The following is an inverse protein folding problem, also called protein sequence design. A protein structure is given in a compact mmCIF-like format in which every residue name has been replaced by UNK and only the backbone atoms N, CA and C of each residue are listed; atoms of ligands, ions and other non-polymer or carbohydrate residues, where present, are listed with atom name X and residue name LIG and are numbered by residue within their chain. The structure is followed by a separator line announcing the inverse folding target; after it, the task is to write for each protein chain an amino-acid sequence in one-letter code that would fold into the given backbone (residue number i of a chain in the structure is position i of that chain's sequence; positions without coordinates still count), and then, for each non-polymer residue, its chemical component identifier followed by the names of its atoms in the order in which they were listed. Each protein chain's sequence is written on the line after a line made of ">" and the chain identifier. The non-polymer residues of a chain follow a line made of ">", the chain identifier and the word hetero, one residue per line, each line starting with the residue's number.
data_IF_525515432384
#
_entry.id   IF_525515432384
#
_cell.length_a   1.000
_cell.length_b   1.000
_cell.length_c   1.000
_cell.angle_alpha   90.00
_cell.angle_beta   90.00
_cell.angle_gamma   90.00
#
_symmetry.space_group_name_H-M   'P 1'
#
loop_
_entity.id
_entity.type
_entity.pdbx_description
1 polymer ?
#
# COMPACT_ATOMS: atom_id res chain seq x y z
N UNK A 1 20.26 -1.83 3.57
CA UNK A 1 19.04 -2.79 3.87
C UNK A 1 19.33 -4.12 2.66
N UNK A 2 19.41 -5.15 2.46
CA UNK A 2 18.75 -6.29 1.79
C UNK A 2 17.47 -6.30 1.56
N UNK A 3 16.93 -7.00 0.35
CA UNK A 3 15.71 -7.25 0.79
C UNK A 3 15.40 -8.88 1.66
N UNK A 4 16.43 -9.41 2.13
CA UNK A 4 15.80 -10.60 2.96
C UNK A 4 15.66 -9.93 4.34
N UNK A 5 16.68 -9.13 4.39
CA UNK A 5 16.87 -8.54 5.65
C UNK A 5 15.48 -7.65 6.11
N UNK A 6 14.98 -7.04 5.00
CA UNK A 6 13.51 -6.19 4.80
C UNK A 6 12.77 -7.25 4.63
N UNK A 7 12.27 -8.28 5.05
CA UNK A 7 11.07 -8.73 5.02
C UNK A 7 11.69 -9.75 5.99
N UNK A 8 12.63 -9.92 6.73
CA UNK A 8 12.37 -10.52 8.11
C UNK A 8 11.93 -9.65 9.12
N UNK A 9 11.82 -8.58 9.22
CA UNK A 9 11.94 -7.64 10.32
C UNK A 9 9.86 -6.57 10.13
N UNK A 10 9.21 -6.88 11.09
CA UNK A 10 7.96 -5.79 10.72
C UNK A 10 8.09 -4.73 11.09
N UNK A 11 6.90 -3.75 10.76
CA UNK A 11 6.58 -2.25 10.46
C UNK A 11 7.37 -1.43 12.00
N UNK A 12 7.24 -2.41 13.02
CA UNK A 12 7.88 -1.72 14.43
C UNK A 12 9.33 -1.70 14.79
N UNK A 13 9.92 -2.87 13.53
CA UNK A 13 11.29 -3.07 13.93
C UNK A 13 12.51 -2.17 12.70
N UNK A 14 11.16 -1.98 11.59
CA UNK A 14 11.98 -1.51 10.59
C UNK A 14 11.98 0.24 11.17
N UNK A 15 10.81 0.74 11.73
CA UNK A 15 10.97 2.45 12.34
C UNK A 15 11.84 2.21 13.12
N UNK A 16 12.35 0.87 14.31
CA UNK A 16 13.38 1.52 14.98
C UNK A 16 14.81 1.44 14.00
N UNK A 17 14.42 0.83 13.64
CA UNK A 17 16.16 0.78 12.34
C UNK A 17 16.67 2.24 11.74
N UNK A 18 14.84 3.14 11.44
CA UNK A 18 14.96 4.14 10.62
C UNK A 18 15.54 5.07 12.42
N UNK A 19 14.70 5.09 13.23
CA UNK A 19 15.33 5.73 14.33
C UNK A 19 16.85 6.00 14.99
N UNK A 20 17.03 4.19 14.97
CA UNK A 20 18.31 4.52 14.98
C UNK A 20 19.71 4.63 14.10
N UNK A 21 19.19 5.17 12.93
CA UNK A 21 19.57 5.04 11.33
C UNK A 21 20.70 4.73 10.82
N UNK A 22 20.14 2.90 11.27
CA UNK A 22 20.58 2.06 10.46
C UNK A 22 20.29 1.97 9.14
N UNK A 23 19.10 2.13 8.78
CA UNK A 23 18.31 2.35 7.48
C UNK A 23 17.59 3.95 7.39
N UNK A 24 17.49 4.46 5.80
CA UNK A 24 16.94 5.85 5.49
C UNK A 24 15.63 5.11 5.29
N UNK A 25 14.50 6.02 5.16
CA UNK A 25 13.21 6.06 4.84
C UNK A 25 13.44 5.91 3.55
N UNK A 26 14.25 6.23 2.61
CA UNK A 26 14.62 6.64 1.40
C UNK A 26 15.09 4.90 0.89
N UNK A 27 15.83 4.25 1.16
CA UNK A 27 16.25 2.82 1.42
C UNK A 27 15.40 1.78 1.31
N UNK A 28 14.18 2.13 2.47
CA UNK A 28 13.25 1.56 2.61
C UNK A 28 12.03 1.98 1.61
N UNK A 29 11.96 2.73 0.96
CA UNK A 29 11.08 2.98 -0.44
C UNK A 29 11.22 2.67 -1.48
N UNK A 30 12.74 2.32 -1.87
CA UNK A 30 12.95 1.87 -2.69
C UNK A 30 12.83 0.30 -2.90
N UNK A 31 13.76 -0.22 -1.83
CA UNK A 31 13.44 -2.07 -1.57
C UNK A 31 12.05 -2.01 -1.33
N UNK A 32 10.73 -1.31 -1.47
CA UNK A 32 8.95 -1.55 -1.44
C UNK A 32 9.07 -1.71 -2.82
N UNK A 33 9.01 -0.43 -3.90
CA UNK A 33 9.19 -0.01 -4.97
C UNK A 33 9.97 -1.39 -6.15
N UNK A 34 10.95 -1.59 -5.46
CA UNK A 34 11.66 -2.40 -6.47
C UNK A 34 10.77 -4.46 -6.09
N UNK A 35 10.78 -4.16 -5.26
CA UNK A 35 9.30 -5.32 -4.52
C UNK A 35 8.25 -5.14 -5.47
N UNK A 36 7.58 -4.18 -5.47
CA UNK A 36 6.41 -4.14 -6.25
C UNK A 36 6.66 -4.15 -7.80
N UNK A 37 7.82 -3.75 -8.27
CA UNK A 37 7.90 -3.98 -9.80
C UNK A 37 8.54 -4.98 -10.03
N UNK A 38 9.32 -5.52 -9.19
CA UNK A 38 9.32 -7.59 -9.50
C UNK A 38 8.27 -7.96 -9.67
N UNK A 39 6.81 -8.11 -8.70
CA UNK A 39 5.89 -8.81 -8.39
C UNK A 39 4.61 -8.40 -9.23
N UNK A 40 4.63 -7.69 -9.69
CA UNK A 40 3.11 -6.37 -10.03
C UNK A 40 2.47 -7.26 -11.32
N UNK A 41 3.37 -7.51 -12.17
CA UNK A 41 2.97 -8.44 -13.60
C UNK A 41 2.04 -10.12 -13.09
N UNK A 42 2.59 -10.10 -11.71
CA UNK A 42 1.74 -11.92 -11.64
C UNK A 42 0.98 -11.70 -10.27
N UNK A 43 1.21 -10.05 -9.73
CA UNK A 43 0.67 -10.16 -8.28
C UNK A 43 -1.01 -9.19 -8.22
N UNK A 44 -0.32 -7.91 -9.12
CA UNK A 44 -0.91 -7.39 -9.58
C UNK A 44 -1.78 -6.13 -7.60
N UNK A 45 -1.21 -6.33 -6.95
CA UNK A 45 -1.16 -5.89 -5.73
C UNK A 45 -1.70 -4.29 -5.72
N UNK A 46 -0.98 -3.59 -6.28
CA UNK A 46 -1.64 -1.50 -6.13
C UNK A 46 -1.49 -1.36 -7.71
N UNK A 47 -2.68 -1.05 -7.55
CA UNK A 47 -3.54 -0.29 -8.70
C UNK A 47 -3.19 0.87 -9.01
N UNK A 48 -2.66 1.42 -8.20
CA UNK A 48 -2.11 3.47 -7.92
C UNK A 48 -1.13 3.10 -7.32
N UNK A 49 0.05 3.35 -8.38
CA UNK A 49 1.41 3.66 -7.79
C UNK A 49 1.74 5.50 -7.47
N UNK A 50 2.39 5.67 -6.28
CA UNK A 50 2.17 7.02 -5.67
C UNK A 50 3.99 7.34 -5.28
N UNK A 51 4.46 6.92 -6.53
CA UNK A 51 5.82 6.91 -6.01
C UNK A 51 6.65 8.67 -5.64
N UNK A 52 6.12 9.45 -6.70
CA UNK A 52 6.25 11.11 -6.80
C UNK A 52 5.92 11.37 -5.08
N UNK A 53 4.52 11.06 -5.14
CA UNK A 53 3.90 11.89 -3.83
C UNK A 53 5.03 10.89 -2.25
N UNK A 54 5.41 10.27 -2.55
CA UNK A 54 6.42 9.19 -1.23
C UNK A 54 7.43 10.30 -1.50
N UNK A 55 8.33 9.97 -2.56
CA UNK A 55 9.76 10.88 -2.80
C UNK A 55 9.09 12.55 -2.08
N UNK A 56 8.55 13.03 -2.63
CA UNK A 56 8.38 14.45 -2.48
C UNK A 56 7.96 14.92 -0.84
N UNK A 57 7.19 13.33 -0.10
CA UNK A 57 6.68 13.32 0.92
C UNK A 57 8.49 13.10 2.42
N UNK A 58 9.28 12.08 1.30
CA UNK A 58 10.64 12.11 1.76
C UNK A 58 11.69 13.39 1.77
N UNK A 59 11.55 14.26 0.88
CA UNK A 59 12.04 15.84 0.34
C UNK A 59 11.60 16.68 1.49
N UNK A 60 10.19 16.61 1.84
CA UNK A 60 9.57 17.58 2.97
C UNK A 60 10.41 17.76 4.62
N UNK A 61 9.68 18.13 5.20
CA UNK A 61 9.71 17.95 6.83
C UNK A 61 10.07 16.89 7.59
N UNK A 62 10.78 16.62 8.31
CA UNK A 62 11.41 15.29 8.59
C UNK A 62 9.95 14.56 8.94
N UNK A 63 10.35 13.34 8.60
CA UNK A 63 9.03 12.09 9.19
C UNK A 63 9.34 12.34 10.84
N UNK A 64 7.70 12.12 11.53
CA UNK A 64 7.93 11.66 13.13
C UNK A 64 6.55 11.22 13.14
N UNK A 65 6.76 10.46 14.50
CA UNK A 65 5.89 9.48 14.65
C UNK A 65 6.24 8.18 15.10
N UNK A 66 5.50 7.17 15.53
CA UNK A 66 5.97 5.44 15.34
C UNK A 66 6.44 5.15 14.73
N UNK A 67 6.03 5.14 12.99
CA UNK A 67 6.40 4.44 12.12
C UNK A 67 7.67 5.04 10.89
N UNK A 68 8.15 6.25 11.75
CA UNK A 68 8.70 7.42 10.80
C UNK A 68 9.59 6.35 9.75
N UNK A 69 8.95 6.56 8.48
CA UNK A 69 9.90 5.79 7.20
C UNK A 69 9.94 4.93 6.90
N UNK A 70 8.24 4.01 7.48
CA UNK A 70 8.49 2.84 7.08
C UNK A 70 7.40 3.00 5.85
N UNK A 71 7.42 2.17 4.65
CA UNK A 71 6.33 1.71 3.64
C UNK A 71 5.10 1.41 3.63
N UNK A 72 4.00 2.44 3.11
CA UNK A 72 2.80 2.00 3.71
C UNK A 72 1.97 1.82 2.53
N UNK A 73 0.77 1.41 2.25
CA UNK A 73 -0.20 1.43 1.29
C UNK A 73 -1.68 1.18 2.02
N UNK A 74 -2.23 1.77 0.93
CA UNK A 74 -3.79 2.48 1.61
C UNK A 74 -4.59 1.29 0.84
N UNK A 75 -5.70 1.22 0.45
CA UNK A 75 -6.99 0.30 0.03
C UNK A 75 -7.06 1.58 -1.10
N UNK A 76 -7.64 1.21 -2.40
CA UNK A 76 -8.13 2.11 -3.51
C UNK A 76 -9.84 2.39 -3.04
N UNK A 77 -10.05 2.35 -2.14
CA UNK A 77 -11.54 3.01 -1.91
C UNK A 77 -11.89 4.14 -0.57
N UNK A 78 -12.26 3.77 0.70
CA UNK A 78 -12.45 4.78 1.45
C UNK A 78 -11.23 5.41 2.13
N UNK A 79 -10.31 4.97 1.78
CA UNK A 79 -8.81 5.97 2.27
C UNK A 79 -8.61 6.83 1.32
N UNK A 80 -9.05 8.19 0.92
CA UNK A 80 -8.91 8.71 0.15
C UNK A 80 -7.81 10.03 0.73
N UNK A 81 -7.01 10.37 -0.52
CA UNK A 81 -5.71 11.32 -0.18
C UNK A 81 -6.20 12.24 -1.03
N UNK A 82 -6.47 13.66 -0.25
CA UNK A 82 -6.86 14.97 -1.40
C UNK A 82 -5.76 14.83 -2.70
N UNK A 83 -6.53 15.39 -4.01
CA UNK A 83 -6.18 15.42 -5.26
C UNK A 83 -5.44 14.24 -5.39
N UNK A 84 -5.58 13.19 -5.41
CA UNK A 84 -4.95 11.55 -5.50
C UNK A 84 -6.56 10.98 -6.19
N UNK A 85 -6.61 10.51 -7.39
CA UNK A 85 -7.65 9.51 -7.60
C UNK A 85 -7.95 8.12 -6.78
N UNK A 86 -9.41 7.91 -6.71
CA UNK A 86 -9.33 6.84 -5.54
C UNK A 86 -10.98 6.28 -6.54
N UNK A 87 -10.03 4.67 -7.03
CA UNK A 87 -11.38 4.12 -8.18
C UNK A 87 -12.28 3.34 -7.35
N UNK A 88 -12.26 2.69 -6.50
CA UNK A 88 -12.82 1.50 -5.74
C UNK A 88 -12.95 0.23 -6.53
N UNK A 89 -11.98 -0.09 -7.86
CA UNK A 89 -12.36 -0.93 -8.38
C UNK A 89 -13.34 -0.64 -9.93
N UNK A 90 -14.08 0.12 -10.02
CA UNK A 90 -15.05 0.87 -11.08
C UNK A 90 -14.69 1.23 -11.94
N UNK A 91 -15.05 1.64 -12.95
CA UNK A 91 -14.69 2.42 -14.28
C UNK A 91 -15.42 3.39 -13.69
N UNK A 92 -16.39 3.59 -13.41
CA UNK A 92 -17.34 5.11 -13.31
C UNK A 92 -16.56 6.07 -12.45
N UNK A 93 -15.63 5.08 -11.38
CA UNK A 93 -15.25 6.17 -10.39
C UNK A 93 -13.45 6.37 -10.55
N UNK A 94 -12.87 5.73 -11.50
CA UNK A 94 -11.92 5.36 -12.51
C UNK A 94 -10.69 6.79 -12.00
N UNK A 95 -11.26 8.20 -11.83
CA UNK A 95 -11.15 9.57 -12.13
C UNK A 95 -11.92 10.34 -10.99
N UNK A 96 -12.66 9.79 -10.01
CA UNK A 96 -12.98 10.46 -8.98
C UNK A 96 -11.99 11.20 -8.40
N UNK A 97 -11.04 12.23 -7.94
CA UNK A 97 -10.31 12.90 -7.29
C UNK A 97 -10.94 13.54 -5.90
N UNK A 98 -11.06 12.94 -4.78
CA UNK A 98 -11.05 13.38 -3.18
C UNK A 98 -10.77 14.61 -2.85
N UNK A 99 -11.48 15.53 -2.49
CA UNK A 99 -11.26 16.82 -2.13
C UNK A 99 -10.52 17.17 -0.74
N UNK A 100 -10.56 15.65 -0.16
CA UNK A 100 -9.84 15.70 1.30
C UNK A 100 -9.47 14.33 1.58
N UNK A 101 -8.38 14.30 1.79
CA UNK A 101 -7.86 13.06 2.77
C UNK A 101 -8.74 12.74 3.87
N UNK A 102 -8.82 11.45 4.04
CA UNK A 102 -9.53 10.61 4.86
C UNK A 102 -9.10 10.82 6.47
N UNK A 103 -9.98 11.50 7.36
CA UNK A 103 -8.75 11.52 8.57
C UNK A 103 -8.30 10.13 9.29
N UNK A 104 -8.27 8.67 9.06
CA UNK A 104 -7.54 7.70 8.93
C UNK A 104 -6.28 7.85 7.91
N UNK A 105 -6.53 8.24 7.21
CA UNK A 105 -4.96 8.70 5.68
C UNK A 105 -4.43 9.49 6.68
N UNK A 106 -4.88 10.48 7.47
CA UNK A 106 -3.96 11.76 8.21
C UNK A 106 -3.45 11.17 9.27
N UNK A 107 -3.91 10.20 10.08
CA UNK A 107 -3.36 9.39 11.16
C UNK A 107 -2.19 8.19 10.84
N UNK A 108 -2.50 8.29 9.70
CA UNK A 108 -1.43 7.37 9.52
C UNK A 108 -0.21 7.56 8.61
N UNK A 109 -0.51 9.08 8.27
CA UNK A 109 0.96 10.10 7.38
C UNK A 109 1.56 10.80 8.96
N UNK A 110 0.82 10.83 10.10
CA UNK A 110 0.98 11.85 10.86
C UNK A 110 1.69 10.80 12.37
N UNK A 111 1.50 9.39 12.16
CA UNK A 111 2.48 8.31 12.40
C UNK A 111 3.58 7.98 11.72
N UNK A 112 3.81 8.13 10.89
CA UNK A 112 5.25 8.87 9.95
C UNK A 112 5.40 7.97 8.92
N UNK A 113 3.79 7.17 8.47
CA UNK A 113 4.08 6.21 6.92
C UNK A 113 4.64 6.60 6.22
N UNK A 114 5.35 6.09 5.16
CA UNK A 114 5.51 6.57 4.05
C UNK A 114 4.76 5.94 2.87
N UNK A 115 3.43 6.81 2.76
CA UNK A 115 2.42 5.91 1.40
C UNK A 115 2.81 6.01 0.33
N UNK A 116 3.00 5.10 -0.52
CA UNK A 116 3.33 5.00 -1.27
C UNK A 116 2.64 3.72 -2.65
N UNK A 117 1.46 4.17 -2.52
CA UNK A 117 0.48 3.63 -3.58
C UNK A 117 -0.90 3.11 -2.89
N UNK A 118 -1.69 2.69 -3.52
CA UNK A 118 -3.40 2.46 -3.33
C UNK A 118 -3.42 0.74 -4.10
N UNK A 119 -4.20 0.30 -3.10
CA UNK A 119 -4.04 -1.26 -2.95
C UNK A 119 -5.66 -1.86 -4.18
N UNK A 120 -5.27 -3.01 -4.56
CA UNK A 120 -6.27 -3.51 -5.49
C UNK A 120 -7.56 -4.30 -4.66
N UNK A 121 -9.14 -4.47 -5.45
CA UNK A 121 -9.82 -4.38 -4.62
C UNK A 121 -11.01 -4.57 -5.40
N UNK A 122 -11.75 -5.65 -5.13
CA UNK A 122 -13.15 -5.60 -6.04
C UNK A 122 -14.10 -4.54 -6.35
N UNK A 123 -14.69 -4.32 -7.65
CA UNK A 123 -15.52 -3.22 -7.09
C UNK A 123 -16.50 -2.97 -6.34
N UNK A 124 -15.94 -1.63 -5.62
CA UNK A 124 -16.81 -1.05 -4.60
C UNK A 124 -17.04 -2.15 -3.43
N UNK A 125 -15.82 -2.58 -3.37
CA UNK A 125 -15.20 -3.36 -2.26
C UNK A 125 -16.19 -4.87 -1.97
N UNK A 126 -17.75 -5.08 -2.62
CA UNK A 126 -18.53 -5.89 -2.57
C UNK A 126 -18.57 -7.58 -3.00
N UNK A 127 -16.98 -7.83 -2.79
CA UNK A 127 -16.79 -9.43 -2.91
C UNK A 127 -15.40 -9.66 -2.29
N UNK A 128 -15.51 -10.91 -1.77
CA UNK A 128 -14.79 -11.61 -0.69
C UNK A 128 -13.40 -12.25 -1.41
N UNK A 129 -13.37 -11.81 -3.36
CA UNK A 129 -12.29 -11.85 -4.38
C UNK A 129 -12.23 -10.53 -4.71
N UNK A 130 -10.70 -10.38 -4.75
CA UNK A 130 -10.26 -8.78 -6.00
C UNK A 130 -9.95 -9.62 -7.18
N UNK A 131 -10.74 -9.14 -7.92
CA UNK A 131 -11.00 -9.38 -9.66
C UNK A 131 -11.72 -8.16 -10.10
N UNK A 132 -11.58 -7.18 -10.25
CA UNK A 132 -12.08 -6.03 -10.77
C UNK A 132 -11.77 -6.01 -12.10
N UNK A 133 -12.59 -5.54 -13.13
CA UNK A 133 -12.30 -5.52 -14.60
C UNK A 133 -11.33 -4.23 -14.99
N UNK A 134 -11.45 -3.43 -14.45
CA UNK A 134 -10.80 -2.04 -14.90
C UNK A 134 -9.18 -1.84 -14.78
N UNK A 135 -8.62 -2.82 -13.40
CA UNK A 135 -7.48 -3.05 -13.23
C UNK A 135 -6.84 -4.53 -13.16
N UNK A 136 -8.06 -4.97 -13.29
CA UNK A 136 -7.56 -6.64 -13.51
C UNK A 136 -7.52 -7.07 -12.12
N UNK A 137 -7.38 -9.05 -12.11
CA UNK A 137 -7.42 -9.29 -10.76
C UNK A 137 -5.99 -9.25 -10.18
N UNK A 138 -6.16 -9.16 -9.28
CA UNK A 138 -5.35 -9.40 -7.81
C UNK A 138 -4.66 -11.52 -7.67
N UNK A 139 -4.02 -11.44 -7.81
CA UNK A 139 -3.32 -13.04 -7.59
C UNK A 139 -2.81 -13.04 -6.16
N UNK A 140 -2.78 -14.84 -5.50
CA UNK A 140 -2.41 -15.12 -4.67
C UNK A 140 -0.51 -15.31 -4.81
N UNK A 141 0.15 -14.58 -4.01
CA UNK A 141 1.54 -14.44 -3.83
C UNK A 141 1.75 -16.31 -3.89
N UNK A 142 1.35 -16.81 -2.86
CA UNK A 142 1.69 -18.32 -2.79
C UNK A 142 1.23 -19.29 -3.93
N UNK A 143 0.47 -19.10 -4.68
CA UNK A 143 0.23 -19.72 -5.37
C UNK A 143 -0.98 -19.17 -6.84
N UNK A 144 -0.42 -18.45 -7.79
CA UNK A 144 -1.22 -16.99 -8.49
C UNK A 144 -1.96 -18.00 -9.40
N UNK A 145 -2.55 -19.25 -9.55
CA UNK A 145 -4.07 -19.56 -9.80
C UNK A 145 -4.84 -19.39 -8.97
N UNK A 146 -4.58 -18.75 -7.21
CA UNK A 146 -5.74 -18.87 -6.09
C UNK A 146 -5.89 -17.14 -6.52
N UNK A 147 -6.63 -16.97 -5.46
CA UNK A 147 -7.30 -15.62 -5.47
C UNK A 147 -6.90 -15.31 -3.65
N UNK A 148 -5.92 -13.76 -3.54
CA UNK A 148 -5.63 -13.57 -2.39
C UNK A 148 -6.60 -13.38 -1.49
N UNK A 149 -7.84 -13.45 -1.96
CA UNK A 149 -8.94 -12.87 -1.46
C UNK A 149 -9.63 -11.73 -1.62
N UNK A 150 -10.40 -11.20 -0.85
CA UNK A 150 -11.41 -10.19 -0.27
C UNK A 150 -12.09 -9.49 0.52
N UNK A 151 -12.23 -8.36 0.80
CA UNK A 151 -12.39 -7.20 -0.35
C UNK A 151 -10.77 -6.29 -0.26
N UNK A 152 -10.23 -6.29 0.84
CA UNK A 152 -8.84 -6.05 0.52
C UNK A 152 -7.55 -7.11 0.21
N UNK A 153 -7.64 -7.71 -0.98
CA UNK A 153 -6.90 -8.24 -1.61
C UNK A 153 -5.77 -7.56 -2.29
N UNK A 154 -5.74 -6.66 -2.93
CA UNK A 154 -4.72 -6.35 -2.62
C UNK A 154 -3.86 -6.13 -1.64
N UNK A 155 -4.46 -5.54 -0.94
CA UNK A 155 -3.16 -5.34 0.65
C UNK A 155 -2.77 -6.83 1.22
N UNK A 156 -3.63 -7.76 1.40
CA UNK A 156 -2.92 -8.97 1.99
C UNK A 156 -2.11 -9.53 1.22
N UNK A 157 -2.12 -9.47 -0.36
CA UNK A 157 -1.07 -9.95 -1.59
C UNK A 157 -0.01 -8.82 -1.82
N UNK A 158 -0.10 -7.55 -1.47
CA UNK A 158 1.05 -6.60 -1.11
C UNK A 158 2.13 -6.83 0.26
N UNK A 159 1.32 -7.59 1.19
CA UNK A 159 2.38 -7.89 2.67
C UNK A 159 2.75 -9.18 2.22
N UNK A 160 1.44 -10.21 1.66
CA UNK A 160 2.15 -11.64 1.56
C UNK A 160 3.61 -12.07 0.34
N UNK A 161 3.31 -11.30 -0.52
CA UNK A 161 4.61 -10.67 -1.74
C UNK A 161 5.89 -10.06 -0.73
N UNK A 162 5.66 -9.16 0.73
CA UNK A 162 7.03 -8.23 1.04
C UNK A 162 7.26 -7.53 0.46
N UNK A 163 5.93 -6.81 -0.34
CA UNK A 163 6.23 -5.58 -0.51
C UNK A 163 6.28 -4.52 0.25
N UNK A 164 5.22 -4.52 1.00
CA UNK A 164 5.07 -4.12 2.59
C UNK A 164 5.25 -4.78 3.90
N UNK A 165 5.80 -4.43 5.37
CA UNK A 165 5.23 -5.16 5.92
C UNK A 165 3.59 -4.85 6.67
N UNK A 166 3.43 -3.88 6.19
CA UNK A 166 1.62 -3.46 7.01
C UNK A 166 1.04 -2.38 5.91
N UNK A 167 0.13 -2.93 5.53
CA UNK A 167 -0.67 -2.28 4.96
C UNK A 167 -2.10 -1.78 5.50
N UNK A 168 -2.88 -0.80 4.93
CA UNK A 168 -4.21 -0.69 5.49
C UNK A 168 -5.13 -1.51 4.50
N UNK A 169 -6.36 -1.62 5.58
CA UNK A 169 -7.58 -2.48 4.91
C UNK A 169 -8.99 -1.78 5.01
N UNK A 170 -10.08 -2.78 5.04
CA UNK A 170 -11.53 -1.52 5.20
C UNK A 170 -12.00 -3.09 5.21
N UNK A 171 -13.11 -3.08 6.40
CA UNK A 171 -13.95 -4.18 6.02
C UNK A 171 -15.36 -4.26 6.92
N UNK A 172 -16.89 -4.66 6.52
CA UNK A 172 -17.90 -4.77 6.78
C UNK A 172 -18.44 -5.95 7.12
N UNK A 173 -18.00 -7.16 6.28
CA UNK A 173 -18.09 -8.57 6.55
C UNK A 173 -17.10 -9.73 6.77
N UNK A 174 -15.61 -9.19 6.60
CA UNK A 174 -14.62 -10.42 7.26
C UNK A 174 -14.08 -10.01 5.14
N UNK A 175 -13.31 -9.07 5.56
CA UNK A 175 -12.88 -7.81 4.14
C UNK A 175 -11.14 -7.97 4.35
#
# INVERSE_FOLDING_TARGET
>A
MKFTEYVAVDATGLAALVARREVSAGELLDIALAQHHRTHARINAICRPMEAEARARLAGPPLAGPFAGVPFLLKDGVQDVAGLPTGYGSAGMRHLVPTETAHVVRRYQDAGLVVFGKTNLPEFALKGVTDPRVDGRSNNPWNTAHTPGGSSGGAAGGIAAGIVPVAAGAGGGGS
#
